data_IF_137828899260
#
_entry.id   IF_137828899260
#
_cell.length_a   1.000
_cell.length_b   1.000
_cell.length_c   1.000
_cell.angle_alpha   90.00
_cell.angle_beta   90.00
_cell.angle_gamma   90.00
#
_symmetry.space_group_name_H-M   'P 1'
#
loop_
_entity.id
_entity.type
_entity.pdbx_description
1 polymer ?
#
# COMPACT_ATOMS: atom_id res chain seq x y z
N UNK A 1 5.29 -5.44 -10.24
CA UNK A 1 4.14 -5.71 -9.52
C UNK A 1 4.18 -4.51 -8.38
N UNK A 2 3.61 -3.51 -8.75
CA UNK A 2 2.90 -2.48 -7.47
C UNK A 2 2.27 -2.54 -7.09
N UNK A 3 2.62 -2.22 -5.44
CA UNK A 3 0.99 -2.37 -5.12
C UNK A 3 1.21 -0.77 -4.32
N UNK A 4 -0.54 -0.72 -3.71
CA UNK A 4 -0.83 0.24 -3.67
C UNK A 4 -1.06 0.31 -1.94
N UNK A 5 -1.42 1.38 -1.09
CA UNK A 5 -1.70 1.36 0.47
C UNK A 5 -1.98 0.03 1.07
N UNK A 6 -1.32 -0.61 2.11
CA UNK A 6 -1.40 -1.85 2.61
C UNK A 6 -3.00 -1.48 3.28
N UNK A 7 -3.58 -0.57 4.23
CA UNK A 7 -4.46 -0.21 4.58
C UNK A 7 -5.71 0.11 4.01
N UNK A 8 -5.62 0.01 2.91
CA UNK A 8 -7.33 0.56 1.84
C UNK A 8 -7.80 -0.64 1.84
N UNK A 9 -9.10 -0.62 1.79
CA UNK A 9 -10.39 -1.75 1.82
C UNK A 9 -11.18 -1.26 0.84
N UNK A 10 -11.70 -2.17 0.49
CA UNK A 10 -12.91 -1.94 -0.77
C UNK A 10 -13.75 -2.09 -0.24
N UNK A 11 -15.43 -1.67 -0.19
CA UNK A 11 -16.29 -2.20 0.29
C UNK A 11 -17.92 -2.16 -0.58
N UNK A 12 -18.00 -3.16 -0.94
CA UNK A 12 -19.42 -3.42 -1.56
C UNK A 12 -20.64 -4.21 -0.61
N UNK A 13 -22.10 -2.61 -0.87
CA UNK A 13 -22.70 -2.74 -0.25
C UNK A 13 -23.95 -2.78 -1.35
N UNK A 14 -24.94 -3.04 -0.66
CA UNK A 14 -26.30 -2.50 -1.55
C UNK A 14 -27.35 -1.73 -0.52
N UNK A 15 -27.45 -0.36 -0.76
CA UNK A 15 -27.80 0.43 -0.05
C UNK A 15 -29.18 0.63 -0.86
N UNK A 16 -30.72 0.78 -0.57
CA UNK A 16 -31.45 1.24 -1.18
C UNK A 16 -31.82 0.65 -2.66
N UNK A 17 -31.57 -1.06 -2.91
CA UNK A 17 -31.98 -1.18 -4.06
C UNK A 17 -30.43 -0.88 -4.77
N UNK A 18 -29.48 0.00 -4.66
CA UNK A 18 -28.46 0.33 -5.35
C UNK A 18 -27.17 -0.55 -4.74
N UNK A 19 -26.46 -1.29 -5.91
CA UNK A 19 -25.14 -1.45 -6.08
C UNK A 19 -23.82 -0.62 -5.60
N UNK A 20 -23.19 -0.57 -4.48
CA UNK A 20 -22.00 0.72 -4.08
C UNK A 20 -20.56 -0.12 -4.12
N UNK A 21 -19.36 0.20 -4.35
CA UNK A 21 -18.04 -0.15 -4.04
C UNK A 21 -17.83 1.40 -3.82
N UNK A 22 -17.14 1.07 -2.59
CA UNK A 22 -16.25 2.23 -2.30
C UNK A 22 -14.94 1.83 -1.61
N UNK A 23 -13.71 2.69 -1.81
CA UNK A 23 -12.58 2.69 -1.16
C UNK A 23 -12.44 3.32 0.03
N UNK A 24 -12.10 2.58 0.48
CA UNK A 24 -11.84 2.81 1.89
C UNK A 24 -10.48 2.98 2.33
N UNK A 25 -10.01 4.08 2.95
CA UNK A 25 -8.80 4.59 3.57
C UNK A 25 -8.68 5.28 5.13
N UNK A 26 -8.42 4.10 6.19
CA UNK A 26 -9.02 4.52 7.45
C UNK A 26 -8.62 6.22 7.97
N UNK A 27 -6.91 6.36 7.63
CA UNK A 27 -6.69 7.49 7.57
C UNK A 27 -7.35 8.86 7.06
N UNK A 28 -8.08 8.51 5.93
CA UNK A 28 -9.05 9.70 5.53
C UNK A 28 -10.27 9.95 6.49
N UNK A 29 -10.83 8.84 6.85
CA UNK A 29 -11.68 8.73 7.81
C UNK A 29 -11.58 9.40 9.35
N UNK A 30 -10.17 9.38 9.59
CA UNK A 30 -9.68 10.02 11.15
C UNK A 30 -9.79 11.33 10.98
N UNK A 31 -9.92 11.67 9.25
CA UNK A 31 -10.12 13.62 9.05
C UNK A 31 -11.95 13.76 9.15
N UNK A 32 -11.83 14.50 10.91
CA UNK A 32 -13.58 15.12 10.56
C UNK A 32 -14.14 15.74 9.71
N UNK A 33 -13.21 16.24 8.60
CA UNK A 33 -13.47 17.17 7.24
C UNK A 33 -13.98 16.11 6.42
N UNK A 34 -13.18 15.09 6.28
CA UNK A 34 -13.30 14.18 4.63
C UNK A 34 -14.66 13.14 5.65
N UNK A 35 -14.67 12.70 6.95
CA UNK A 35 -15.94 12.04 7.75
C UNK A 35 -17.09 13.03 7.45
N UNK A 36 -17.12 14.14 8.13
CA UNK A 36 -18.74 14.49 7.41
C UNK A 36 -19.25 15.02 6.45
N UNK A 37 -18.24 14.60 4.86
CA UNK A 37 -18.72 14.79 3.98
C UNK A 37 -20.03 13.24 3.88
N UNK A 38 -19.83 12.33 4.60
CA UNK A 38 -20.52 11.16 4.11
C UNK A 38 -21.69 11.24 5.11
N UNK A 39 -22.86 9.96 4.31
CA UNK A 39 -24.50 10.27 5.19
C UNK A 39 -23.54 10.08 6.97
N UNK A 40 -24.89 10.60 7.61
CA UNK A 40 -24.66 10.25 8.63
C UNK A 40 -24.54 8.37 9.45
N UNK A 41 -25.47 7.81 8.88
CA UNK A 41 -25.46 5.83 9.08
C UNK A 41 -24.08 5.99 8.63
N UNK A 42 -23.62 6.08 7.57
CA UNK A 42 -21.94 5.61 7.00
C UNK A 42 -21.00 6.63 7.85
N UNK A 43 -20.85 7.64 8.74
CA UNK A 43 -20.49 7.98 9.65
C UNK A 43 -20.10 6.81 11.06
N UNK A 44 -21.20 6.68 11.23
CA UNK A 44 -20.95 6.08 12.35
C UNK A 44 -20.78 4.81 12.28
N UNK A 45 -21.34 3.66 10.78
CA UNK A 45 -20.93 2.42 10.22
C UNK A 45 -18.90 2.63 10.41
N UNK A 46 -18.36 3.68 9.90
CA UNK A 46 -16.75 3.88 9.78
C UNK A 46 -16.22 4.31 11.27
N UNK A 47 -16.89 4.95 12.13
CA UNK A 47 -16.34 4.94 13.22
C UNK A 47 -15.66 3.77 13.95
N UNK A 48 -17.65 2.80 13.92
CA UNK A 48 -17.68 1.61 14.84
C UNK A 48 -16.32 0.51 13.90
N UNK A 49 -16.23 0.57 13.04
CA UNK A 49 -15.60 -0.10 12.26
C UNK A 49 -14.13 0.09 12.46
N UNK A 50 -13.56 1.59 12.43
CA UNK A 50 -12.19 1.81 12.85
C UNK A 50 -11.93 1.58 14.22
N UNK A 51 -12.75 2.10 15.31
CA UNK A 51 -12.61 1.84 16.49
C UNK A 51 -12.60 0.23 16.93
N UNK A 52 -13.28 -0.69 16.70
CA UNK A 52 -13.41 -2.44 17.09
C UNK A 52 -12.74 -3.30 15.92
N UNK A 53 -12.36 -3.03 14.95
CA UNK A 53 -12.25 -3.81 13.79
C UNK A 53 -11.18 -3.59 12.92
N UNK A 54 -10.76 -2.19 12.91
CA UNK A 54 -9.42 -1.87 12.28
C UNK A 54 -7.84 -2.42 12.94
N UNK A 55 -7.19 -2.63 12.46
CA UNK A 55 -5.96 -2.96 13.29
C UNK A 55 -4.82 -2.78 12.06
N UNK A 56 -4.09 -1.80 12.77
CA UNK A 56 -3.37 -1.38 11.45
C UNK A 56 -1.75 -2.58 11.07
N UNK A 57 -1.70 -2.91 12.23
CA UNK A 57 -0.49 -4.02 12.16
C UNK A 57 -1.30 -5.81 11.77
N UNK A 58 -2.50 -5.64 11.82
CA UNK A 58 -2.59 -6.92 11.08
C UNK A 58 -3.16 -6.74 9.12
N UNK A 59 -3.06 -5.18 9.21
CA UNK A 59 -2.87 -4.63 7.04
C UNK A 59 -1.73 -5.23 6.88
N UNK A 60 -0.59 -4.62 7.61
CA UNK A 60 0.78 -4.60 7.56
C UNK A 60 1.36 -6.32 7.01
N UNK A 61 0.42 -6.98 7.97
CA UNK A 61 1.32 -8.05 8.44
C UNK A 61 0.49 -9.01 6.96
N UNK A 62 -1.02 -8.78 6.38
CA UNK A 62 -1.70 -9.24 5.59
C UNK A 62 -1.04 -8.77 4.84
N UNK A 63 -0.73 -7.41 4.13
CA UNK A 63 -0.07 -7.13 2.80
C UNK A 63 1.28 -7.69 2.62
N UNK A 64 2.18 -8.14 3.46
CA UNK A 64 3.33 -9.00 3.86
C UNK A 64 3.28 -9.95 3.29
N UNK A 65 2.11 -10.61 3.90
CA UNK A 65 1.95 -12.48 3.46
C UNK A 65 1.44 -12.62 2.18
N UNK A 66 0.86 -11.57 1.32
CA UNK A 66 0.03 -11.51 0.50
C UNK A 66 0.77 -11.58 -0.96
N UNK A 67 2.57 -10.26 -0.43
CA UNK A 67 3.45 -10.25 -1.31
C UNK A 67 4.15 -11.62 -1.22
N UNK A 68 4.33 -12.48 -0.14
CA UNK A 68 5.31 -13.56 -0.20
C UNK A 68 4.56 -14.57 -0.71
N UNK A 69 3.11 -14.73 -0.59
CA UNK A 69 2.40 -15.98 -1.35
C UNK A 69 2.52 -15.60 -3.02
N UNK A 70 2.23 -14.81 -3.54
CA UNK A 70 2.28 -13.73 -4.68
C UNK A 70 3.75 -14.38 -5.35
N UNK A 71 5.12 -14.05 -4.18
CA UNK A 71 6.40 -14.19 -4.62
C UNK A 71 6.58 -15.65 -4.78
N UNK A 72 6.06 -16.97 -4.18
CA UNK A 72 6.23 -18.33 -4.03
C UNK A 72 5.34 -18.63 -5.19
N UNK A 73 4.10 -18.18 -5.38
CA UNK A 73 3.07 -18.83 -6.34
C UNK A 73 3.88 -18.19 -8.21
N UNK A 74 4.72 -17.10 -8.07
CA UNK A 74 5.26 -16.52 -9.80
C UNK A 74 6.42 -17.58 -9.70
N UNK A 75 7.23 -17.74 -8.53
CA UNK A 75 8.30 -18.69 -8.41
C UNK A 75 8.67 -20.06 -9.07
N UNK A 76 7.43 -20.69 -8.05
CA UNK A 76 6.83 -21.59 -8.74
C UNK A 76 6.23 -22.28 -9.84
N UNK A 77 5.77 -21.26 -10.74
CA UNK A 77 5.46 -21.37 -12.13
C UNK A 77 6.75 -21.00 -12.99
N UNK A 78 7.74 -20.08 -12.44
CA UNK A 78 8.96 -20.28 -13.50
C UNK A 78 8.82 -18.49 -13.95
N UNK A 79 8.00 -18.28 -13.51
CA UNK A 79 7.94 -15.95 -13.79
C UNK A 79 8.74 -15.11 -13.03
N UNK A 80 9.63 -14.76 -13.51
CA UNK A 80 10.11 -13.59 -13.32
C UNK A 80 9.25 -12.68 -12.47
N UNK A 81 10.01 -12.29 -11.53
CA UNK A 81 9.18 -10.62 -11.26
C UNK A 81 9.91 -10.07 -10.74
N UNK A 82 9.63 -8.49 -10.19
CA UNK A 82 9.94 -7.77 -9.38
C UNK A 82 8.86 -7.07 -8.79
N UNK A 83 8.98 -6.67 -7.65
CA UNK A 83 7.55 -6.23 -6.62
C UNK A 83 8.36 -4.37 -6.40
N UNK A 84 7.27 -3.81 -5.86
CA UNK A 84 7.36 -2.46 -5.73
C UNK A 84 6.56 -1.70 -4.91
N UNK A 85 6.79 -0.62 -4.14
CA UNK A 85 5.60 -0.15 -3.34
C UNK A 85 5.62 1.29 -3.92
N UNK A 86 4.02 1.39 -4.37
CA UNK A 86 3.52 2.88 -5.05
C UNK A 86 4.42 3.82 -4.35
N UNK A 87 3.14 3.61 -2.97
CA UNK A 87 3.26 4.82 -2.30
C UNK A 87 4.56 5.25 -1.08
N UNK A 88 4.01 3.93 -0.57
CA UNK A 88 4.88 3.71 0.80
C UNK A 88 6.16 3.18 0.76
N UNK A 89 7.25 3.24 1.49
CA UNK A 89 7.94 1.97 1.73
C UNK A 89 7.96 1.51 3.19
N UNK A 90 8.07 0.26 2.92
CA UNK A 90 8.44 -0.97 3.87
C UNK A 90 8.78 -0.52 5.16
N UNK A 91 10.05 0.12 5.22
CA UNK A 91 10.73 0.50 6.16
C UNK A 91 10.41 1.65 6.44
N UNK A 92 9.18 2.64 6.33
CA UNK A 92 8.80 3.91 6.62
C UNK A 92 7.40 3.63 7.78
N UNK A 93 7.10 2.02 8.31
CA UNK A 93 6.09 1.85 9.31
C UNK A 93 4.97 2.47 9.80
N UNK A 94 4.13 2.41 9.54
CA UNK A 94 2.92 3.29 10.22
C UNK A 94 2.35 2.68 11.23
N UNK A 95 3.38 2.67 12.32
CA UNK A 95 2.68 1.63 13.38
C UNK A 95 2.66 3.04 14.85
N UNK A 96 0.84 3.14 15.03
CA UNK A 96 0.30 4.10 16.13
C UNK A 96 0.96 3.96 17.28
N UNK A 97 1.36 2.81 18.03
CA UNK A 97 2.09 2.15 18.79
C UNK A 97 3.10 1.89 19.08
N UNK A 98 4.00 1.89 20.11
CA UNK A 98 5.41 1.56 20.09
C UNK A 98 5.30 -0.37 20.46
N UNK A 99 4.35 -0.57 21.10
CA UNK A 99 3.95 -1.70 21.12
C UNK A 99 4.08 -2.78 19.59
N UNK A 100 3.16 -1.94 18.66
CA UNK A 100 2.85 -2.59 17.61
C UNK A 100 4.06 -1.97 16.35
N UNK A 101 4.96 -1.24 16.48
CA UNK A 101 5.99 -0.74 16.12
C UNK A 101 7.42 -1.94 16.65
N UNK A 102 7.49 -2.31 17.88
CA UNK A 102 7.92 -3.37 17.85
C UNK A 102 7.86 -4.86 17.26
N UNK A 103 6.47 -4.86 17.41
CA UNK A 103 6.18 -6.28 16.75
C UNK A 103 6.28 -6.13 15.57
N UNK A 104 6.11 -5.01 14.82
CA UNK A 104 5.75 -4.88 13.56
C UNK A 104 7.68 -5.10 12.62
N UNK A 105 8.46 -4.31 13.74
CA UNK A 105 9.59 -4.23 13.04
C UNK A 105 10.61 -5.83 12.75
N UNK A 106 9.78 -6.65 13.81
CA UNK A 106 10.34 -7.96 13.58
C UNK A 106 9.74 -8.37 12.39
N UNK A 107 8.57 -8.55 11.91
CA UNK A 107 8.05 -8.94 11.19
C UNK A 107 8.44 -8.62 9.74
N UNK A 108 9.02 -7.26 9.58
CA UNK A 108 8.98 -6.40 9.06
C UNK A 108 10.68 -6.69 8.46
N UNK A 109 11.55 -6.41 9.18
CA UNK A 109 13.12 -7.18 9.28
C UNK A 109 12.99 -8.63 8.60
N UNK A 110 12.30 -9.55 8.73
CA UNK A 110 11.98 -11.16 8.50
C UNK A 110 11.35 -11.00 6.56
N UNK A 111 9.99 -9.96 6.69
CA UNK A 111 9.86 -9.33 5.34
C UNK A 111 11.03 -9.15 4.18
N UNK A 112 11.69 -8.05 4.59
CA UNK A 112 12.61 -7.02 3.96
C UNK A 112 14.05 -8.51 3.80
N UNK A 113 14.22 -9.20 4.46
CA UNK A 113 15.51 -10.44 4.25
C UNK A 113 14.92 -11.46 3.31
N UNK A 114 13.23 -11.89 3.34
CA UNK A 114 13.15 -12.64 2.38
C UNK A 114 12.92 -11.76 1.11
N UNK A 115 12.82 -10.90 0.92
CA UNK A 115 12.40 -10.17 -0.14
C UNK A 115 13.40 -9.40 -0.92
N UNK A 116 14.56 -8.83 -0.15
CA UNK A 116 15.57 -8.35 -0.68
C UNK A 116 16.27 -8.61 -2.10
N UNK A 117 15.88 -9.31 -2.85
CA UNK A 117 16.33 -10.21 -4.27
C UNK A 117 15.27 -9.74 -4.77
N UNK A 118 14.27 -9.43 -5.13
CA UNK A 118 12.71 -9.65 -5.86
C UNK A 118 12.16 -8.53 -4.92
N UNK A 119 12.63 -7.51 -4.54
CA UNK A 119 11.33 -6.21 -3.74
C UNK A 119 12.51 -5.21 -4.63
N UNK A 120 11.68 -4.16 -4.69
CA UNK A 120 12.89 -2.69 -4.69
C UNK A 120 12.93 -2.17 -3.21
N UNK A 121 13.73 -1.96 -3.14
CA UNK A 121 14.05 -0.97 -2.07
C UNK A 121 13.93 0.82 -1.81
N UNK A 122 13.06 1.22 -2.82
CA UNK A 122 12.66 2.47 -2.74
C UNK A 122 11.54 2.50 -3.51
N UNK A 123 10.13 2.81 -3.19
CA UNK A 123 8.77 3.48 -3.44
C UNK A 123 8.79 4.18 -4.61
N UNK A 124 8.31 4.29 -5.65
CA UNK A 124 7.61 5.31 -6.56
C UNK A 124 7.66 6.36 -6.27
N UNK A 125 6.84 6.65 -5.30
CA UNK A 125 6.63 8.26 -4.84
C UNK A 125 7.68 8.52 -4.38
N UNK A 126 8.40 7.95 -3.63
CA UNK A 126 10.22 8.56 -2.86
C UNK A 126 10.47 8.63 -4.37
N UNK A 127 11.28 7.77 -4.94
CA UNK A 127 12.01 7.99 -6.28
C UNK A 127 11.09 8.97 -7.05
N UNK A 128 10.33 9.71 -7.19
CA UNK A 128 9.73 10.70 -8.07
C UNK A 128 9.43 11.91 -7.12
N UNK A 129 9.83 11.79 -6.11
CA UNK A 129 9.96 13.26 -4.88
C UNK A 129 11.18 13.80 -4.96
N UNK A 130 11.95 13.27 -4.92
CA UNK A 130 13.44 13.61 -5.06
C UNK A 130 13.65 15.01 -6.32
N UNK A 131 12.88 14.42 -7.82
CA UNK A 131 12.92 15.39 -8.59
C UNK A 131 11.51 15.79 -9.08
N UNK A 132 10.62 16.08 -8.01
CA UNK A 132 9.37 16.60 -8.54
C UNK A 132 8.63 16.57 -9.40
N UNK A 133 8.78 15.37 -9.56
CA UNK A 133 8.02 14.82 -11.15
C UNK A 133 6.19 14.41 -10.84
N UNK A 134 5.70 15.63 -10.70
CA UNK A 134 4.30 15.37 -10.05
C UNK A 134 3.25 15.90 -11.39
N UNK A 135 2.26 15.15 -11.47
CA UNK A 135 1.31 16.60 -12.22
C UNK A 135 0.50 17.89 -11.63
N UNK A 136 -0.19 18.16 -11.80
CA UNK A 136 -0.65 19.49 -11.51
C UNK A 136 -1.30 19.98 -10.27
N UNK A 137 -1.86 18.43 -9.66
CA UNK A 137 -2.29 17.99 -8.38
C UNK A 137 -1.17 17.87 -7.38
N UNK A 138 0.15 17.69 -7.54
CA UNK A 138 1.16 17.47 -6.46
C UNK A 138 1.19 16.28 -6.06
N UNK A 139 0.21 15.44 -6.65
CA UNK A 139 -0.23 13.35 -5.66
C UNK A 139 -0.04 12.73 -6.91
N UNK A 140 -0.34 12.95 -7.46
CA UNK A 140 0.43 12.07 -8.82
C UNK A 140 1.12 12.15 -9.71
N UNK A 141 2.29 10.92 -9.83
CA UNK A 141 3.16 11.14 -11.01
C UNK A 141 2.62 11.84 -12.64
N UNK A 142 3.45 12.41 -12.98
CA UNK A 142 3.70 12.78 -14.09
C UNK A 142 4.37 12.02 -15.38
N UNK A 143 3.89 12.15 -16.60
CA UNK A 143 4.36 11.44 -17.77
C UNK A 143 5.88 10.99 -17.58
N UNK A 144 6.54 12.15 -17.61
CA UNK A 144 8.26 11.62 -16.93
C UNK A 144 8.88 10.99 -15.92
N UNK A 145 7.77 11.21 -15.03
CA UNK A 145 7.80 10.42 -13.46
C UNK A 145 7.59 8.86 -13.97
N UNK A 146 6.77 8.61 -14.64
CA UNK A 146 6.47 7.07 -15.14
C UNK A 146 7.26 7.06 -16.02
N UNK A 147 8.16 7.58 -17.09
CA UNK A 147 9.01 7.11 -17.82
C UNK A 147 10.45 6.83 -16.96
N UNK A 148 10.82 7.96 -16.39
CA UNK A 148 12.16 7.34 -15.40
C UNK A 148 12.24 6.47 -14.40
N UNK A 149 10.71 6.32 -13.95
CA UNK A 149 10.39 5.11 -13.09
C UNK A 149 10.42 3.40 -14.11
N UNK A 150 9.97 3.58 -14.64
CA UNK A 150 10.05 2.45 -15.48
C UNK A 150 11.90 2.13 -15.89
N UNK A 151 12.37 3.40 -17.10
CA UNK A 151 13.78 3.12 -16.89
C UNK A 151 14.33 2.16 -15.61
N UNK A 152 14.25 3.15 -14.20
CA UNK A 152 14.55 2.22 -13.37
C UNK A 152 14.62 1.18 -12.83
N UNK A 153 13.68 0.34 -13.00
CA UNK A 153 12.64 -0.86 -12.88
C UNK A 153 13.31 -1.33 -14.13
N UNK A 154 13.69 -0.89 -15.53
CA UNK A 154 14.26 -1.90 -16.41
C UNK A 154 15.79 -2.28 -16.09
N UNK A 155 16.37 -1.58 -15.10
CA UNK A 155 17.74 -1.85 -14.47
C UNK A 155 18.13 -2.87 -13.82
N UNK A 156 17.00 -2.87 -12.86
CA UNK A 156 16.80 -4.08 -12.34
C UNK A 156 16.56 -5.20 -13.11
N UNK A 157 15.36 -5.58 -14.11
CA UNK A 157 15.23 -5.77 -14.75
C UNK A 157 15.95 -6.60 -15.60
N UNK A 158 16.88 -6.60 -15.63
CA UNK A 158 18.43 -7.32 -16.34
C UNK A 158 19.19 -8.04 -15.82
N UNK A 159 19.10 -8.15 -14.58
CA UNK A 159 19.61 -9.06 -13.67
C UNK A 159 18.88 -10.41 -13.47
N UNK A 160 17.76 -10.46 -13.83
CA UNK A 160 16.39 -11.41 -13.82
C UNK A 160 16.82 -12.21 -15.56
N UNK A 161 17.81 -13.12 -15.41
CA UNK A 161 18.44 -13.96 -16.66
C UNK A 161 18.19 -15.61 -15.87
#
# INVERSE_FOLDING_TARGET
>A
VGWSSPERKDFYYDYDGKKYWETFHPFAITDPQQLSQKPEDQQEFYKSYIKYYWNEGEYFSRYMHNNLYLHYFLKSNNIDHLFFDAFYQTESGHYHTEQMRKDGIKTENKFIEITKDFYKDISFKNFILEDKHFSKDNSHPNEMGHQLWAEELYKDLQWIK
#
